data_IF_316441919964
#
_entry.id   IF_316441919964
#
_cell.length_a   1.000
_cell.length_b   1.000
_cell.length_c   1.000
_cell.angle_alpha   90.00
_cell.angle_beta   90.00
_cell.angle_gamma   90.00
#
_symmetry.space_group_name_H-M   'P 1'
#
loop_
_entity.id
_entity.type
_entity.pdbx_description
1 polymer ?
#
# COMPACT_ATOMS: atom_id res chain seq x y z
N UNK A 1 6.39 22.39 12.68
CA UNK A 1 7.25 21.73 11.66
C UNK A 1 8.20 20.60 13.03
N UNK A 2 8.17 19.65 12.27
CA UNK A 2 9.03 18.23 12.96
C UNK A 2 10.45 18.57 12.94
N UNK A 3 11.57 17.82 13.40
CA UNK A 3 12.71 17.64 13.34
C UNK A 3 13.13 17.10 11.95
N UNK A 4 13.15 18.42 10.91
CA UNK A 4 13.87 18.09 9.58
C UNK A 4 15.17 16.84 9.79
N UNK A 5 15.40 16.25 8.67
CA UNK A 5 16.77 15.95 8.95
C UNK A 5 17.59 17.03 8.01
N UNK A 6 17.01 17.90 7.60
CA UNK A 6 18.17 18.50 7.03
C UNK A 6 18.79 19.47 7.93
N UNK A 7 18.38 19.76 8.94
CA UNK A 7 19.55 20.26 9.47
C UNK A 7 20.59 19.96 10.91
N UNK A 8 22.04 19.68 10.42
CA UNK A 8 22.86 18.89 10.86
C UNK A 8 23.69 19.62 12.01
N UNK A 9 23.06 21.03 12.04
CA UNK A 9 23.86 22.14 12.48
C UNK A 9 23.15 22.45 13.83
N UNK A 10 21.76 21.94 14.14
CA UNK A 10 20.58 22.14 15.10
C UNK A 10 21.12 22.06 16.55
N UNK A 11 21.40 23.27 17.40
CA UNK A 11 21.38 22.70 18.45
C UNK A 11 20.06 22.08 19.55
N UNK A 12 20.17 21.47 20.00
CA UNK A 12 19.23 20.51 20.94
C UNK A 12 18.59 21.39 21.87
N UNK A 13 17.23 21.82 21.85
CA UNK A 13 16.79 22.68 22.66
C UNK A 13 16.12 21.68 23.66
N UNK A 14 16.19 22.13 25.01
CA UNK A 14 15.25 21.12 26.24
C UNK A 14 13.98 21.63 26.18
N UNK A 15 13.55 22.90 25.95
CA UNK A 15 12.27 23.11 25.24
C UNK A 15 11.20 22.47 24.39
N UNK A 16 11.89 22.06 23.71
CA UNK A 16 11.26 21.19 22.07
C UNK A 16 10.50 20.36 23.20
N UNK A 17 10.54 19.15 24.27
CA UNK A 17 9.52 18.34 25.01
C UNK A 17 8.21 19.19 24.91
N UNK A 18 8.46 20.39 25.65
CA UNK A 18 7.58 21.07 25.86
C UNK A 18 6.88 21.64 25.03
N UNK A 19 7.18 22.32 23.70
CA UNK A 19 6.76 22.38 22.17
C UNK A 19 5.67 21.26 21.92
N UNK A 20 6.75 20.01 21.85
CA UNK A 20 5.69 19.13 21.34
C UNK A 20 4.59 18.74 22.29
N UNK A 21 4.64 18.77 23.36
CA UNK A 21 3.30 18.63 24.18
C UNK A 21 2.23 19.24 23.99
N UNK A 22 2.61 20.88 23.98
CA UNK A 22 1.37 22.17 23.59
C UNK A 22 0.69 21.63 22.62
N UNK A 23 1.30 21.47 21.05
CA UNK A 23 1.47 21.08 20.16
C UNK A 23 0.42 19.58 20.01
N UNK A 24 0.54 18.29 21.24
CA UNK A 24 -0.32 17.58 21.29
C UNK A 24 -1.70 17.97 21.79
N UNK A 25 -1.70 18.91 22.64
CA UNK A 25 -3.20 19.42 23.55
C UNK A 25 -3.96 20.00 22.07
N UNK A 26 -2.90 21.15 21.71
CA UNK A 26 -3.70 22.08 20.72
C UNK A 26 -4.38 21.29 19.73
N UNK A 27 -3.71 19.65 18.73
CA UNK A 27 -4.34 19.32 18.04
C UNK A 27 -5.52 18.01 18.14
N UNK A 28 -5.21 17.73 19.66
CA UNK A 28 -5.71 16.88 20.55
C UNK A 28 -7.20 17.52 20.26
N UNK A 29 -7.43 18.74 20.58
CA UNK A 29 -8.61 19.26 21.14
C UNK A 29 -9.69 19.76 19.83
N UNK A 30 -8.53 20.08 18.74
CA UNK A 30 -9.54 19.62 17.44
C UNK A 30 -10.10 18.71 17.18
N UNK A 31 -9.36 17.55 17.20
CA UNK A 31 -10.02 16.25 16.79
C UNK A 31 -11.39 15.83 17.84
N UNK A 32 -10.81 15.95 19.44
CA UNK A 32 -12.21 15.66 20.61
C UNK A 32 -13.40 17.12 20.13
N UNK A 33 -13.59 18.11 20.05
CA UNK A 33 -14.18 18.96 19.13
C UNK A 33 -15.18 18.47 18.22
N UNK A 34 -14.59 18.02 17.51
CA UNK A 34 -14.98 17.14 15.72
C UNK A 34 -15.90 16.03 16.37
N UNK A 35 -15.51 15.60 16.69
CA UNK A 35 -16.41 14.33 17.53
C UNK A 35 -17.61 15.16 18.39
N UNK A 36 -16.88 16.01 19.30
CA UNK A 36 -18.35 16.31 20.32
C UNK A 36 -19.69 16.91 19.64
N UNK A 37 -19.07 18.38 18.55
CA UNK A 37 -19.94 18.52 17.39
C UNK A 37 -20.89 17.99 16.77
N UNK A 38 -20.34 16.25 16.42
CA UNK A 38 -21.23 15.52 15.45
C UNK A 38 -21.61 14.38 15.67
N UNK A 39 -21.58 14.29 17.31
CA UNK A 39 -21.88 13.27 18.15
C UNK A 39 -21.37 11.98 17.72
N UNK A 40 -20.05 12.17 17.50
CA UNK A 40 -19.32 10.55 16.78
C UNK A 40 -18.71 10.03 17.51
N UNK A 41 -18.48 8.42 18.13
CA UNK A 41 -17.81 8.03 18.61
C UNK A 41 -16.18 8.03 18.90
N UNK A 42 -15.50 7.35 19.71
CA UNK A 42 -14.09 7.77 19.48
C UNK A 42 -13.12 5.73 19.34
N UNK A 43 -12.26 5.94 19.02
CA UNK A 43 -11.64 4.51 18.52
C UNK A 43 -11.35 4.28 20.24
N UNK A 44 -11.44 2.63 20.65
CA UNK A 44 -11.16 2.01 21.58
C UNK A 44 -10.82 0.39 21.40
N UNK A 45 -10.09 0.22 22.29
CA UNK A 45 -9.51 -1.30 22.45
C UNK A 45 -10.85 -2.02 22.96
N UNK A 46 -12.11 -1.80 23.68
CA UNK A 46 -13.19 -2.02 24.14
C UNK A 46 -14.00 -2.95 23.33
N UNK A 47 -14.22 -4.02 23.74
CA UNK A 47 -14.93 -5.00 22.31
C UNK A 47 -15.79 -4.38 21.47
N UNK A 48 -16.53 -3.35 21.91
CA UNK A 48 -18.07 -2.52 21.34
C UNK A 48 -17.37 -1.32 20.87
N UNK A 49 -16.04 -1.50 20.79
CA UNK A 49 -15.33 0.45 20.27
C UNK A 49 -15.62 0.52 18.83
N UNK A 50 -15.15 1.68 18.54
CA UNK A 50 -14.60 1.69 16.89
C UNK A 50 -13.39 1.52 16.92
N UNK A 51 -13.43 0.49 15.70
CA UNK A 51 -11.88 0.27 14.60
C UNK A 51 -11.00 1.38 14.22
N UNK A 52 -11.80 2.13 13.69
CA UNK A 52 -11.44 3.35 13.09
C UNK A 52 -11.69 5.17 13.64
N UNK A 53 -11.18 5.56 13.07
CA UNK A 53 -11.26 6.75 13.55
C UNK A 53 -12.31 7.62 12.86
N UNK A 54 -13.44 8.16 13.26
CA UNK A 54 -14.53 8.35 12.25
C UNK A 54 -14.71 9.35 11.31
N UNK A 55 -13.77 9.95 10.89
CA UNK A 55 -13.62 10.95 10.26
C UNK A 55 -13.95 11.03 8.55
N UNK A 56 -14.06 11.66 7.72
CA UNK A 56 -14.75 12.11 6.39
C UNK A 56 -13.35 12.90 5.88
N UNK A 57 -13.77 12.79 4.33
CA UNK A 57 -12.11 13.27 3.58
C UNK A 57 -12.50 14.85 3.41
N UNK A 58 -13.77 15.09 3.60
CA UNK A 58 -14.05 16.27 3.92
C UNK A 58 -13.73 16.99 5.32
N UNK A 59 -13.14 16.76 5.95
CA UNK A 59 -13.04 16.72 7.28
C UNK A 59 -11.37 17.25 6.99
N UNK A 60 -10.80 17.89 6.02
CA UNK A 60 -9.15 18.18 5.80
C UNK A 60 -8.68 18.60 7.32
N UNK A 61 -8.82 20.23 7.91
CA UNK A 61 -8.49 20.29 9.16
C UNK A 61 -8.09 19.16 10.19
N UNK A 62 -9.37 18.54 10.54
CA UNK A 62 -9.43 17.52 11.42
C UNK A 62 -8.68 16.18 11.22
N UNK A 63 -8.57 15.65 9.74
CA UNK A 63 -7.70 14.51 9.42
C UNK A 63 -6.55 15.59 9.28
N UNK A 64 -5.59 16.82 8.97
CA UNK A 64 -4.58 17.52 9.95
C UNK A 64 -4.19 17.10 10.94
N UNK A 65 -5.13 17.95 11.77
CA UNK A 65 -4.29 17.67 13.32
C UNK A 65 -4.34 16.28 13.55
N UNK A 66 -5.31 15.07 13.11
CA UNK A 66 -5.08 13.59 13.74
C UNK A 66 -3.48 13.15 13.17
N UNK A 67 -2.94 13.61 11.80
CA UNK A 67 -1.64 13.82 11.37
C UNK A 67 -0.43 14.59 12.11
N UNK A 68 -1.22 15.36 12.79
CA UNK A 68 -0.05 16.01 13.58
C UNK A 68 0.12 15.68 15.31
N UNK A 69 -0.94 15.22 15.51
CA UNK A 69 -1.13 13.86 16.63
C UNK A 69 -0.13 12.80 16.47
N UNK A 70 0.14 11.90 15.62
CA UNK A 70 0.87 10.73 15.50
C UNK A 70 2.04 11.78 15.12
N UNK A 71 2.35 12.82 14.25
CA UNK A 71 3.75 12.56 14.47
C UNK A 71 4.22 13.54 15.72
N UNK A 72 3.61 14.08 16.05
CA UNK A 72 4.19 14.73 17.82
C UNK A 72 4.43 13.53 18.65
N UNK A 73 3.34 12.63 18.81
CA UNK A 73 3.30 11.72 19.61
C UNK A 73 4.63 10.67 19.24
N UNK A 74 5.29 10.63 18.60
CA UNK A 74 6.14 9.81 17.65
C UNK A 74 6.92 10.62 18.44
N UNK A 75 7.70 11.81 17.63
CA UNK A 75 8.64 12.73 17.76
C UNK A 75 8.85 12.72 19.40
N UNK A 76 7.55 12.91 20.40
CA UNK A 76 8.25 12.65 21.85
C UNK A 76 8.71 11.68 22.16
N UNK A 77 7.93 10.50 21.81
CA UNK A 77 8.16 9.40 22.33
C UNK A 77 9.61 9.11 22.11
N UNK A 78 10.33 9.11 20.94
CA UNK A 78 11.66 9.08 20.03
C UNK A 78 12.53 9.78 21.10
N UNK A 79 12.34 11.06 21.57
CA UNK A 79 13.30 12.59 22.02
C UNK A 79 13.31 11.01 23.83
N UNK A 80 11.95 11.05 24.20
CA UNK A 80 12.28 10.97 25.21
C UNK A 80 12.56 9.55 25.85
N UNK A 81 12.61 8.30 24.94
CA UNK A 81 13.26 7.32 24.56
C UNK A 81 15.15 7.63 24.03
N UNK A 82 15.50 8.53 23.59
CA UNK A 82 17.32 8.31 23.07
C UNK A 82 17.37 7.47 21.94
N UNK A 83 18.41 7.75 21.51
CA UNK A 83 18.69 7.15 20.19
C UNK A 83 19.32 5.77 20.52
N UNK A 84 20.34 5.77 21.65
CA UNK A 84 20.58 4.53 22.42
C UNK A 84 19.85 3.37 22.65
N UNK A 85 18.94 3.57 23.74
CA UNK A 85 17.60 2.87 23.61
C UNK A 85 16.43 2.28 22.63
N UNK A 86 16.60 3.05 21.43
CA UNK A 86 15.96 3.53 20.39
C UNK A 86 16.27 2.40 19.29
N UNK A 87 18.11 2.18 19.39
CA UNK A 87 18.46 1.37 18.34
C UNK A 87 18.65 -0.38 19.30
N UNK A 88 18.35 -0.16 20.59
CA UNK A 88 18.15 -1.52 20.84
C UNK A 88 16.76 -1.92 20.52
N UNK A 89 15.32 -1.11 20.70
CA UNK A 89 13.96 -1.81 20.66
C UNK A 89 14.13 -2.34 18.87
N UNK A 90 14.85 -1.53 18.44
CA UNK A 90 14.34 -1.69 16.94
C UNK A 90 15.43 -2.69 15.94
N UNK A 91 16.33 -2.91 17.00
CA UNK A 91 16.92 -4.66 16.74
C UNK A 91 15.89 -5.66 17.11
N UNK A 92 15.37 -5.40 18.45
CA UNK A 92 13.89 -6.49 18.81
C UNK A 92 12.88 -6.17 17.73
N UNK A 93 12.49 -5.06 17.67
CA UNK A 93 11.14 -5.35 16.90
C UNK A 93 10.97 -6.64 15.56
N UNK A 94 11.56 -7.29 15.22
CA UNK A 94 11.82 -8.35 14.40
C UNK A 94 10.49 -9.18 15.09
N UNK A 95 10.93 -9.46 16.50
CA UNK A 95 10.59 -10.30 17.81
C UNK A 95 8.75 -10.12 17.67
N UNK A 96 8.07 -8.66 17.91
CA UNK A 96 7.49 -8.09 17.67
C UNK A 96 6.21 -8.67 16.68
N UNK A 97 6.65 -9.55 15.38
CA UNK A 97 6.11 -9.96 14.78
C UNK A 97 5.65 -11.26 14.89
N UNK A 98 6.51 -11.74 15.74
CA UNK A 98 5.84 -13.36 15.74
C UNK A 98 4.39 -13.63 16.40
N UNK A 99 4.11 -12.85 17.57
CA UNK A 99 2.73 -12.97 18.07
C UNK A 99 1.55 -13.01 16.61
N UNK A 100 1.76 -11.84 16.02
CA UNK A 100 0.93 -11.78 15.30
C UNK A 100 0.59 -12.75 13.74
N UNK A 101 2.19 -13.41 13.67
CA UNK A 101 1.82 -14.73 12.89
C UNK A 101 1.41 -16.17 13.27
N UNK A 102 1.55 -16.06 14.63
CA UNK A 102 1.30 -17.22 15.61
C UNK A 102 -0.28 -16.95 15.68
N UNK A 103 -0.34 -16.13 15.81
CA UNK A 103 -2.10 -15.56 15.23
C UNK A 103 -3.07 -16.20 14.42
N UNK A 104 -2.11 -15.50 13.54
CA UNK A 104 -3.04 -16.03 12.40
C UNK A 104 -2.63 -17.56 11.58
N UNK A 105 -1.68 -18.25 12.37
CA UNK A 105 -1.27 -19.47 11.84
C UNK A 105 -2.04 -20.61 12.20
N UNK A 106 -1.84 -20.40 13.80
CA UNK A 106 -2.49 -21.05 14.67
C UNK A 106 -3.91 -20.78 14.83
N UNK A 107 -5.06 -20.20 14.22
CA UNK A 107 -5.79 -19.48 14.30
C UNK A 107 -6.34 -19.28 15.70
N UNK A 108 -5.62 -18.53 16.28
CA UNK A 108 -5.79 -17.96 17.88
C UNK A 108 -7.15 -17.13 18.16
N UNK A 109 -7.44 -16.10 17.37
CA UNK A 109 -8.42 -15.42 17.04
C UNK A 109 -10.01 -16.18 16.97
N UNK A 110 -9.59 -17.45 16.55
CA UNK A 110 -10.83 -18.28 15.69
C UNK A 110 -11.07 -18.81 17.43
N UNK A 111 -10.24 -19.42 17.90
CA UNK A 111 -9.94 -20.38 18.73
C UNK A 111 -10.37 -19.75 20.64
N UNK A 112 -10.73 -18.27 20.73
CA UNK A 112 -10.86 -17.50 21.79
C UNK A 112 -12.26 -17.02 21.65
N UNK A 113 -13.01 -17.70 22.39
CA UNK A 113 -14.62 -16.51 22.34
C UNK A 113 -14.86 -15.62 22.22
N UNK A 114 -15.77 -15.21 20.98
CA UNK A 114 -16.14 -13.49 20.61
C UNK A 114 -16.48 -12.76 21.90
N UNK A 115 -17.60 -13.33 22.71
CA UNK A 115 -17.92 -12.92 23.86
C UNK A 115 -16.93 -13.56 24.77
N UNK A 116 -16.88 -13.12 26.05
CA UNK A 116 -16.20 -13.74 27.52
C UNK A 116 -14.78 -13.96 27.18
N UNK A 117 -14.12 -15.07 28.04
CA UNK A 117 -12.49 -15.44 28.47
C UNK A 117 -12.38 -16.71 28.22
N UNK A 118 -11.06 -17.16 28.28
CA UNK A 118 -10.54 -18.95 27.94
C UNK A 118 -9.45 -18.77 28.51
N UNK A 119 -9.38 -19.95 29.91
CA UNK A 119 -8.18 -20.20 30.18
C UNK A 119 -6.89 -20.58 29.33
N UNK A 120 -5.80 -20.41 29.34
CA UNK A 120 -4.54 -20.64 28.66
C UNK A 120 -4.67 -22.53 28.28
N UNK A 121 -5.26 -23.15 28.98
CA UNK A 121 -5.04 -24.74 29.47
C UNK A 121 -6.49 -25.00 27.97
N UNK A 122 -7.58 -24.65 28.51
CA UNK A 122 -8.33 -24.48 27.43
C UNK A 122 -8.25 -23.96 25.82
N UNK A 123 -7.95 -23.25 25.94
CA UNK A 123 -7.31 -22.63 24.70
C UNK A 123 -6.50 -23.22 23.74
N UNK A 124 -5.95 -24.18 24.59
CA UNK A 124 -4.51 -25.01 24.12
C UNK A 124 -5.64 -26.20 23.28
N UNK A 125 -6.90 -26.91 23.56
CA UNK A 125 -7.60 -27.77 23.03
C UNK A 125 -8.41 -26.89 21.99
N UNK A 126 -8.40 -25.56 22.43
CA UNK A 126 -9.65 -25.03 20.66
C UNK A 126 -8.21 -24.54 20.01
N UNK A 127 -7.50 -24.38 20.33
CA UNK A 127 -6.55 -23.91 18.89
C UNK A 127 -6.20 -25.20 18.42
N UNK A 128 -5.99 -26.31 18.97
CA UNK A 128 -5.68 -27.92 18.55
C UNK A 128 -7.02 -27.85 17.53
N UNK A 129 -8.21 -27.66 17.46
CA UNK A 129 -9.32 -28.23 17.36
C UNK A 129 -9.58 -27.17 15.44
N UNK A 130 -9.05 -26.09 15.82
CA UNK A 130 -9.38 -25.06 14.55
C UNK A 130 -8.32 -25.20 13.68
N UNK A 131 -7.21 -25.17 14.12
CA UNK A 131 -5.80 -25.29 13.57
C UNK A 131 -4.82 -25.88 12.71
N UNK A 132 -5.61 -27.37 13.92
CA UNK A 132 -4.79 -28.83 13.77
C UNK A 132 -3.45 -28.75 14.46
N UNK A 133 -3.31 -28.02 15.15
CA UNK A 133 -1.67 -27.53 16.32
C UNK A 133 -1.95 -27.88 18.14
N UNK A 134 -1.02 -28.52 18.24
CA UNK A 134 -1.43 -28.54 19.66
C UNK A 134 -0.34 -27.27 20.13
N UNK A 135 -0.70 -26.69 20.52
CA UNK A 135 0.35 -25.48 21.02
C UNK A 135 0.52 -25.28 22.57
N UNK A 136 1.34 -25.50 23.57
CA UNK A 136 0.94 -25.87 25.01
C UNK A 136 0.99 -24.40 25.32
N UNK A 137 0.06 -24.26 26.76
CA UNK A 137 -0.26 -22.83 27.08
C UNK A 137 0.57 -22.11 27.93
N UNK A 138 1.80 -23.15 27.94
CA UNK A 138 2.47 -21.96 28.43
C UNK A 138 3.27 -20.94 26.77
N UNK A 139 3.20 -21.58 25.75
CA UNK A 139 3.53 -20.57 24.26
C UNK A 139 2.50 -19.79 24.46
N UNK A 140 1.53 -20.52 24.35
CA UNK A 140 0.43 -19.00 24.08
C UNK A 140 0.20 -18.21 25.23
N UNK A 141 0.49 -18.65 26.35
CA UNK A 141 0.89 -17.28 26.98
C UNK A 141 2.08 -16.78 26.94
N UNK A 142 3.16 -16.90 26.68
CA UNK A 142 4.14 -16.25 26.35
C UNK A 142 3.66 -14.92 24.70
N UNK A 143 3.53 -15.86 23.65
CA UNK A 143 3.21 -15.09 22.37
C UNK A 143 2.03 -14.20 22.97
N UNK A 144 0.69 -14.77 23.17
CA UNK A 144 -0.21 -13.66 23.62
C UNK A 144 -0.16 -12.36 24.69
N UNK A 145 0.91 -12.30 25.82
CA UNK A 145 1.10 -11.43 26.74
C UNK A 145 1.91 -10.91 25.53
N UNK A 146 2.56 -11.04 24.81
CA UNK A 146 3.73 -10.07 23.77
C UNK A 146 2.40 -9.14 22.87
N UNK A 147 1.31 -10.06 22.57
CA UNK A 147 0.04 -9.24 21.17
C UNK A 147 -0.46 -8.45 22.17
N UNK A 148 -0.95 -8.52 23.56
CA UNK A 148 -1.59 -7.61 24.16
C UNK A 148 -0.79 -6.30 24.95
N UNK A 149 0.59 -6.34 24.62
CA UNK A 149 1.43 -5.21 25.13
C UNK A 149 1.45 -4.35 23.75
N UNK A 150 0.95 -4.98 22.51
CA UNK A 150 0.95 -4.67 21.51
C UNK A 150 -1.00 -3.84 20.88
N UNK A 151 -1.49 -4.19 22.47
CA UNK A 151 -3.02 -3.99 21.94
C UNK A 151 -3.98 -4.96 21.23
N UNK A 152 -3.21 -5.95 21.30
CA UNK A 152 -3.63 -7.13 20.75
C UNK A 152 -4.85 -8.35 21.86
N UNK A 153 -5.46 -8.39 21.92
CA UNK A 153 -6.37 -9.07 22.98
C UNK A 153 -6.36 -8.26 24.76
N UNK A 154 -7.23 -9.16 25.58
CA UNK A 154 -6.41 -8.74 26.59
C UNK A 154 -6.78 -9.97 27.45
N UNK A 155 -5.75 -9.77 29.04
CA UNK A 155 -6.06 -10.91 29.74
C UNK A 155 -6.96 -10.20 31.00
N UNK A 156 -8.58 -10.52 30.95
CA UNK A 156 -9.03 -9.90 32.41
C UNK A 156 -8.87 -10.44 33.16
N UNK A 157 -8.23 -11.37 33.81
CA UNK A 157 -8.19 -12.49 34.60
C UNK A 157 -6.96 -13.17 34.44
N UNK A 158 -6.18 -13.05 35.51
CA UNK A 158 -4.46 -13.56 35.67
C UNK A 158 -5.33 -15.41 34.67
N UNK A 159 -4.39 -15.63 33.86
CA UNK A 159 -4.71 -17.29 32.83
C UNK A 159 -5.89 -17.15 32.32
N UNK A 160 -6.32 -16.19 31.84
CA UNK A 160 -7.73 -16.28 30.86
C UNK A 160 -7.37 -15.09 30.10
N UNK A 161 -7.61 -15.13 28.84
CA UNK A 161 -7.62 -14.75 27.34
C UNK A 161 -8.72 -14.33 27.24
N UNK A 162 -9.22 -13.00 26.38
CA UNK A 162 -10.67 -12.25 25.90
C UNK A 162 -10.09 -11.69 24.65
N UNK A 163 -11.32 -11.38 23.72
CA UNK A 163 -10.82 -10.48 22.47
C UNK A 163 -11.05 -9.09 23.59
N UNK A 164 -10.29 -7.79 22.67
CA UNK A 164 -10.45 -6.67 22.59
C UNK A 164 -10.79 -6.68 21.19
N UNK A 165 -11.00 -4.83 20.90
CA UNK A 165 -11.84 -4.65 19.22
C UNK A 165 -10.63 -4.88 18.63
N UNK A 166 -9.01 -4.61 18.42
CA UNK A 166 -8.25 -4.97 17.21
C UNK A 166 -8.30 -6.53 17.03
N UNK A 167 -8.32 -7.41 18.31
CA UNK A 167 -8.47 -8.79 17.63
C UNK A 167 -9.47 -9.24 17.03
N UNK A 168 -10.54 -8.86 17.47
CA UNK A 168 -12.09 -8.40 16.93
C UNK A 168 -12.20 -8.60 15.36
N UNK A 169 -11.65 -7.61 15.63
CA UNK A 169 -11.41 -6.73 13.75
C UNK A 169 -10.73 -7.56 12.52
N UNK A 170 -9.99 -8.41 13.38
CA UNK A 170 -9.87 -9.10 12.21
C UNK A 170 -10.69 -10.85 12.18
N UNK A 171 -11.84 -11.07 13.00
CA UNK A 171 -12.61 -11.65 12.70
C UNK A 171 -14.30 -11.10 11.94
N UNK A 172 -14.22 -10.39 12.07
CA UNK A 172 -15.01 -9.08 11.45
C UNK A 172 -14.39 -9.01 9.67
N UNK A 173 -13.63 -8.19 9.51
CA UNK A 173 -12.97 -8.31 8.28
C UNK A 173 -12.31 -9.08 7.48
N UNK A 174 -12.30 -9.96 6.57
CA UNK A 174 -11.56 -10.88 5.87
C UNK A 174 -10.74 -10.46 4.96
N UNK A 175 -10.95 -8.95 4.57
CA UNK A 175 -9.51 -8.41 3.49
C UNK A 175 -8.38 -7.97 4.57
N UNK A 176 -8.93 -7.41 5.83
CA UNK A 176 -7.62 -6.77 6.64
C UNK A 176 -7.31 -8.09 7.30
N UNK A 177 -7.77 -9.68 7.52
CA UNK A 177 -7.06 -10.73 7.92
C UNK A 177 -6.34 -11.25 6.90
N UNK A 178 -6.88 -11.49 5.53
CA UNK A 178 -5.53 -11.31 4.69
C UNK A 178 -4.56 -10.57 4.42
N UNK A 179 -4.80 -9.11 4.59
CA UNK A 179 -3.99 -8.38 4.70
C UNK A 179 -2.60 -8.71 5.75
N UNK A 180 -2.95 -9.02 6.97
CA UNK A 180 -2.17 -9.78 8.12
C UNK A 180 -1.40 -10.99 7.42
N UNK A 181 -2.24 -12.14 7.10
CA UNK A 181 -1.82 -13.20 6.69
C UNK A 181 -0.25 -12.96 5.77
N UNK A 182 -1.12 -11.69 4.52
CA UNK A 182 -0.03 -11.89 3.58
C UNK A 182 1.61 -11.35 4.50
N UNK A 183 1.24 -10.42 5.07
CA UNK A 183 2.69 -10.03 5.84
C UNK A 183 3.30 -11.12 6.62
N UNK A 184 2.62 -11.98 7.50
CA UNK A 184 2.92 -12.59 8.54
C UNK A 184 3.21 -14.01 7.75
N UNK A 185 2.23 -14.39 6.83
CA UNK A 185 2.80 -15.74 6.23
C UNK A 185 3.78 -15.88 5.15
N UNK A 186 3.27 -15.25 4.19
CA UNK A 186 3.64 -14.98 2.36
C UNK A 186 4.93 -14.32 1.91
N UNK A 187 5.41 -12.88 3.34
CA UNK A 187 6.35 -12.28 3.47
C UNK A 187 7.48 -12.28 4.56
N UNK A 188 6.68 -13.08 5.53
CA UNK A 188 8.11 -13.37 6.66
C UNK A 188 8.99 -13.13 6.29
N UNK A 189 9.18 -14.25 5.44
CA UNK A 189 10.62 -14.77 4.90
C UNK A 189 11.57 -13.89 3.94
N UNK A 190 10.42 -14.24 2.90
CA UNK A 190 11.35 -12.56 1.94
C UNK A 190 11.53 -11.35 2.88
N UNK A 191 10.89 -10.83 3.76
CA UNK A 191 11.57 -9.92 3.88
C UNK A 191 12.60 -9.86 4.72
N UNK A 192 13.04 -11.52 5.81
CA UNK A 192 14.07 -11.90 6.45
C UNK A 192 15.34 -12.07 5.46
N UNK A 193 14.67 -12.22 4.31
CA UNK A 193 16.08 -12.03 3.15
C UNK A 193 16.33 -11.41 2.23
N UNK A 194 15.63 -10.20 2.45
CA UNK A 194 15.95 -9.03 1.26
C UNK A 194 17.59 -8.96 1.26
N UNK A 195 18.29 -8.79 2.33
CA UNK A 195 19.71 -8.34 2.53
C UNK A 195 20.32 -9.48 1.73
N UNK A 196 19.88 -10.85 2.12
CA UNK A 196 20.49 -11.71 1.54
C UNK A 196 20.72 -12.44 -0.27
N UNK A 197 19.76 -11.67 -0.49
CA UNK A 197 19.47 -11.51 -1.83
C UNK A 197 19.83 -10.25 -2.70
N UNK A 198 19.93 -8.98 -2.02
CA UNK A 198 21.13 -8.04 -2.33
C UNK A 198 22.49 -9.08 -2.44
N UNK A 199 22.95 -9.25 -1.20
CA UNK A 199 24.54 -10.50 -1.11
C UNK A 199 25.06 -11.33 -2.50
N UNK A 200 23.38 -11.83 -2.30
CA UNK A 200 23.40 -12.93 -4.33
C UNK A 200 23.54 -12.29 -5.16
N UNK A 201 22.93 -11.14 -5.48
CA UNK A 201 22.81 -10.59 -6.29
C UNK A 201 22.71 -9.20 -6.31
N UNK A 202 23.70 -8.60 -6.21
CA UNK A 202 24.08 -6.77 -6.14
C UNK A 202 23.90 -6.10 -7.05
N UNK A 203 22.52 -4.86 -6.89
CA UNK A 203 22.05 -4.32 -7.93
C UNK A 203 20.87 -4.89 -9.58
N UNK A 204 20.56 -6.40 -8.72
CA UNK A 204 19.78 -7.05 -9.67
C UNK A 204 18.47 -6.78 -9.61
N UNK A 205 18.06 -6.38 -11.25
CA UNK A 205 17.11 -5.42 -11.84
C UNK A 205 15.96 -6.86 -12.39
N UNK A 206 16.28 -8.30 -12.13
CA UNK A 206 15.72 -9.48 -12.64
C UNK A 206 14.51 -9.80 -11.71
N UNK A 207 13.13 -10.16 -12.14
CA UNK A 207 11.77 -10.12 -11.12
C UNK A 207 12.31 -11.62 -10.64
N UNK A 208 13.12 -12.63 -11.20
CA UNK A 208 13.36 -13.56 -10.63
C UNK A 208 14.47 -13.76 -9.43
N UNK A 209 15.54 -12.32 -9.09
CA UNK A 209 16.68 -12.57 -8.55
C UNK A 209 16.30 -11.89 -6.97
N UNK A 210 15.06 -12.18 -6.21
CA UNK A 210 13.92 -11.74 -5.15
C UNK A 210 14.90 -12.34 -4.10
N UNK A 211 14.06 -11.76 -2.76
CA UNK A 211 14.20 -12.57 -1.28
C UNK A 211 13.30 -13.60 -1.68
N UNK A 212 11.85 -13.48 -2.10
CA UNK A 212 11.11 -14.55 -2.53
C UNK A 212 11.40 -15.89 -2.83
N UNK A 213 12.48 -15.89 -3.96
CA UNK A 213 13.30 -16.67 -4.91
C UNK A 213 14.65 -17.59 -3.69
N UNK A 214 14.78 -16.70 -3.04
CA UNK A 214 16.01 -17.47 -2.23
C UNK A 214 14.63 -18.07 -0.52
N UNK A 215 13.47 -17.23 -0.30
CA UNK A 215 12.54 -17.91 0.32
C UNK A 215 12.24 -19.41 0.67
N UNK A 216 11.68 -19.27 -0.97
CA UNK A 216 10.84 -20.55 -1.43
C UNK A 216 11.92 -21.33 -2.61
N UNK A 217 12.91 -21.10 -2.73
CA UNK A 217 13.38 -22.26 -3.64
C UNK A 217 13.14 -22.32 -5.43
N UNK A 218 12.35 -21.27 -5.72
CA UNK A 218 11.91 -21.12 -6.98
C UNK A 218 12.69 -20.33 -7.84
N UNK A 219 12.26 -20.10 -9.03
CA UNK A 219 12.45 -19.34 -10.47
C UNK A 219 11.44 -18.22 -11.20
N UNK A 220 10.11 -18.68 -10.03
CA UNK A 220 8.97 -17.53 -10.84
C UNK A 220 9.27 -16.19 -10.03
N UNK A 221 8.79 -15.73 -11.14
CA UNK A 221 8.34 -14.05 -10.64
C UNK A 221 7.51 -14.02 -8.91
N UNK A 222 7.48 -12.79 -8.37
CA UNK A 222 6.55 -13.12 -7.47
C UNK A 222 4.77 -13.22 -7.82
N UNK A 223 4.90 -12.26 -8.98
CA UNK A 223 2.98 -12.81 -9.07
C UNK A 223 2.65 -13.66 -9.71
N UNK A 224 3.59 -14.49 -10.31
CA UNK A 224 3.35 -16.32 -10.67
C UNK A 224 3.73 -17.06 -9.56
N UNK A 225 4.75 -16.82 -8.45
CA UNK A 225 4.58 -17.27 -7.46
C UNK A 225 3.65 -17.14 -6.43
N UNK A 226 2.61 -16.11 -6.37
CA UNK A 226 1.15 -15.67 -5.58
C UNK A 226 0.03 -16.91 -6.84
N UNK A 227 0.21 -16.90 -7.67
CA UNK A 227 -0.63 -17.97 -8.36
C UNK A 227 -0.53 -19.33 -8.52
N UNK A 228 0.63 -20.13 -8.10
CA UNK A 228 1.39 -21.29 -7.88
C UNK A 228 0.08 -21.85 -6.46
N UNK A 229 -0.53 -21.44 -5.99
CA UNK A 229 -1.19 -21.75 -5.08
C UNK A 229 -2.57 -20.36 -4.61
N UNK A 230 -3.81 -21.43 -4.74
CA UNK A 230 -5.12 -20.69 -4.45
C UNK A 230 -5.49 -20.26 -3.62
N UNK A 231 -4.92 -20.60 -2.51
CA UNK A 231 -4.84 -20.18 -0.89
C UNK A 231 -4.15 -18.88 -1.00
N UNK A 232 -2.81 -18.79 -1.71
CA UNK A 232 -2.09 -17.37 -1.13
C UNK A 232 -2.41 -16.56 -2.24
N UNK A 233 -3.12 -16.64 -3.77
CA UNK A 233 -3.74 -16.09 -4.29
C UNK A 233 -5.07 -15.31 -3.98
N UNK A 234 -5.87 -16.18 -3.23
CA UNK A 234 -7.04 -15.64 -2.60
C UNK A 234 -6.43 -14.65 -1.43
N UNK A 235 -5.51 -14.79 -0.89
CA UNK A 235 -5.28 -14.05 0.34
C UNK A 235 -4.74 -12.59 -0.34
N UNK A 236 -3.89 -12.98 -1.37
CA UNK A 236 -3.15 -11.89 -2.20
C UNK A 236 -4.55 -10.70 -2.68
N UNK A 237 -5.64 -11.31 -3.20
CA UNK A 237 -6.72 -10.67 -3.80
C UNK A 237 -7.15 -9.56 -2.98
N UNK A 238 -7.64 -10.37 -1.41
CA UNK A 238 -8.43 -9.64 -0.58
C UNK A 238 -7.55 -8.58 0.43
N UNK A 239 -5.97 -9.01 0.53
CA UNK A 239 -4.84 -8.38 1.39
C UNK A 239 -5.29 -6.58 0.26
N UNK A 240 -4.78 -7.08 -1.10
CA UNK A 240 -5.19 -5.75 -2.06
C UNK A 240 -6.58 -4.89 -1.88
N UNK A 241 -7.54 -5.51 -1.98
CA UNK A 241 -8.63 -5.47 -1.28
C UNK A 241 -8.52 -4.38 0.06
N UNK A 242 -8.29 -4.36 1.10
CA UNK A 242 -7.96 -3.78 1.94
C UNK A 242 -7.27 -2.75 1.92
N UNK A 243 -6.05 -2.80 1.05
CA UNK A 243 -5.07 -1.46 0.55
C UNK A 243 -5.93 -0.29 0.00
N UNK A 244 -6.47 -1.10 -1.11
CA UNK A 244 -7.23 -0.01 -1.82
C UNK A 244 -8.27 0.66 -1.23
N UNK A 245 -9.23 0.04 -0.25
CA UNK A 245 -9.73 0.92 0.59
C UNK A 245 -9.33 1.94 1.88
N UNK A 246 -8.19 1.55 1.51
CA UNK A 246 -7.57 2.88 2.60
C UNK A 246 -7.59 4.03 2.35
N UNK A 247 -7.64 4.75 3.66
CA UNK A 247 -7.50 6.54 3.29
C UNK A 247 -6.60 6.85 1.96
N UNK A 248 -6.91 7.67 1.45
CA UNK A 248 -5.78 8.17 -0.19
C UNK A 248 -5.54 6.92 -0.80
N UNK A 249 -6.06 6.02 -0.81
CA UNK A 249 -6.10 4.92 -2.17
C UNK A 249 -7.18 4.61 -2.77
N UNK A 250 -8.49 5.46 -2.46
CA UNK A 250 -9.25 5.02 -3.35
C UNK A 250 -9.68 5.44 -4.88
N UNK A 251 -10.33 4.61 -5.43
CA UNK A 251 -10.13 5.34 -7.05
C UNK A 251 -11.00 6.32 -7.08
N UNK A 252 -11.80 7.07 -6.21
CA UNK A 252 -11.94 8.18 -6.61
C UNK A 252 -11.41 9.79 -6.97
N UNK A 253 -9.75 9.33 -6.08
CA UNK A 253 -9.02 10.14 -5.74
C UNK A 253 -7.98 10.44 -7.48
N UNK A 254 -7.88 9.05 -8.18
CA UNK A 254 -7.83 8.92 -9.19
C UNK A 254 -8.99 9.63 -10.77
N UNK A 255 -10.29 9.65 -10.16
CA UNK A 255 -10.91 10.22 -11.20
C UNK A 255 -11.20 11.62 -10.97
N UNK A 256 -11.08 11.95 -9.84
CA UNK A 256 -11.49 13.41 -9.51
C UNK A 256 -9.97 14.37 -9.70
N UNK A 257 -8.96 13.92 -9.39
CA UNK A 257 -7.49 14.28 -8.89
C UNK A 257 -6.71 14.53 -10.83
N UNK A 258 -7.44 13.94 -11.74
CA UNK A 258 -6.83 13.84 -13.52
C UNK A 258 -7.70 14.98 -13.81
N UNK A 259 -7.26 15.82 -14.66
CA UNK A 259 -8.23 16.91 -15.79
C UNK A 259 -8.49 15.38 -16.68
N UNK A 260 -9.29 14.64 -16.63
CA UNK A 260 -9.41 13.56 -17.94
C UNK A 260 -10.18 14.14 -18.95
N UNK A 261 -11.34 15.12 -18.60
CA UNK A 261 -11.89 16.15 -19.88
C UNK A 261 -11.55 16.87 -20.73
N UNK A 262 -9.78 16.66 -20.28
CA UNK A 262 -8.42 17.46 -21.17
C UNK A 262 -8.18 16.52 -22.32
N UNK A 263 -8.79 15.07 -22.61
CA UNK A 263 -8.45 14.24 -23.13
C UNK A 263 -9.60 14.59 -24.46
N UNK A 264 -10.47 15.11 -24.55
CA UNK A 264 -12.03 15.20 -25.15
C UNK A 264 -12.68 14.33 -25.53
N UNK A 265 -12.02 13.41 -26.72
CA UNK A 265 -13.27 12.21 -27.32
C UNK A 265 -11.82 11.48 -27.59
N UNK A 266 -11.64 10.59 -27.04
CA UNK A 266 -10.51 9.60 -26.82
C UNK A 266 -10.94 8.35 -26.70
N UNK A 267 -9.95 6.92 -27.22
CA UNK A 267 -9.91 6.14 -26.70
C UNK A 267 -8.38 6.55 -25.06
N UNK A 268 -8.85 5.47 -24.40
CA UNK A 268 -7.91 5.18 -22.84
C UNK A 268 -7.35 3.84 -23.22
N UNK A 269 -6.60 2.96 -23.16
CA UNK A 269 -5.68 1.99 -23.07
C UNK A 269 -4.97 1.91 -21.33
N UNK A 270 -6.51 0.99 -20.53
CA UNK A 270 -5.70 0.86 -19.23
C UNK A 270 -4.85 -0.64 -18.97
N UNK A 271 -3.93 -0.17 -18.76
CA UNK A 271 -2.48 -0.58 -19.21
C UNK A 271 -2.29 -1.78 -17.44
N UNK A 272 -3.01 -3.14 -17.44
CA UNK A 272 -2.80 -3.96 -15.86
C UNK A 272 -4.04 -3.94 -15.65
N UNK A 273 -5.09 -3.56 -15.89
CA UNK A 273 -6.39 -2.80 -15.49
C UNK A 273 -6.99 -3.93 -14.57
N UNK A 274 -6.66 -5.03 -14.33
CA UNK A 274 -7.85 -5.97 -14.01
C UNK A 274 -9.08 -6.22 -14.46
N UNK A 275 -9.61 -5.79 -12.97
CA UNK A 275 -11.39 -5.71 -13.16
C UNK A 275 -11.60 -4.58 -14.36
N UNK A 276 -10.73 -3.77 -14.03
CA UNK A 276 -11.38 -2.80 -15.00
C UNK A 276 -12.29 -1.48 -13.97
N UNK A 277 -12.20 -1.89 -13.00
CA UNK A 277 -12.93 -0.98 -11.65
C UNK A 277 -12.76 0.64 -11.89
N UNK A 278 -10.98 1.20 -12.09
CA UNK A 278 -10.84 2.07 -12.08
C UNK A 278 -11.12 2.96 -13.85
N UNK A 279 -11.42 1.94 -14.79
CA UNK A 279 -11.66 2.48 -16.42
C UNK A 279 -13.11 2.46 -15.63
N UNK A 280 -14.48 1.57 -15.32
CA UNK A 280 -14.82 2.15 -15.33
C UNK A 280 -15.91 3.18 -14.46
N UNK A 281 -15.04 3.46 -13.24
CA UNK A 281 -15.39 4.58 -12.79
C UNK A 281 -15.04 6.02 -13.68
N UNK A 282 -13.98 6.13 -14.27
CA UNK A 282 -13.99 7.49 -15.09
C UNK A 282 -14.75 7.30 -16.31
N UNK A 283 -15.46 5.95 -17.11
CA UNK A 283 -16.13 5.88 -17.97
C UNK A 283 -17.31 6.35 -17.35
N UNK A 284 -17.90 6.09 -16.24
CA UNK A 284 -19.49 6.71 -15.40
C UNK A 284 -19.21 8.49 -15.82
N UNK A 285 -18.14 9.17 -15.12
CA UNK A 285 -17.64 10.88 -15.15
C UNK A 285 -17.38 11.08 -16.37
N UNK A 286 -16.96 10.01 -17.09
CA UNK A 286 -16.53 11.33 -18.46
C UNK A 286 -16.92 10.57 -19.81
N UNK A 287 -18.21 10.94 -20.04
CA UNK A 287 -19.02 10.25 -21.16
C UNK A 287 -18.41 10.21 -23.04
N UNK A 288 -17.60 11.26 -22.79
CA UNK A 288 -16.42 11.03 -24.09
C UNK A 288 -15.33 10.49 -24.12
N UNK A 289 -14.94 9.31 -22.99
CA UNK A 289 -13.99 8.41 -22.97
C UNK A 289 -14.11 7.15 -23.17
N UNK A 290 -13.76 6.65 -23.73
CA UNK A 290 -13.73 4.69 -24.05
C UNK A 290 -12.69 4.51 -23.80
N UNK A 291 -12.72 3.02 -23.02
CA UNK A 291 -11.26 2.33 -22.35
C UNK A 291 -11.25 0.96 -23.04
N UNK A 292 -9.96 0.36 -23.36
CA UNK A 292 -9.50 -0.72 -23.50
C UNK A 292 -8.84 -1.77 -22.32
N UNK A 293 -9.03 -2.23 -21.45
CA UNK A 293 -8.82 -2.74 -20.23
C UNK A 293 -8.15 -3.80 -20.70
N UNK A 294 -6.72 -3.65 -20.58
CA UNK A 294 -5.36 -4.84 -20.69
C UNK A 294 -5.09 -5.13 -19.83
N UNK A 295 -4.58 -6.69 -19.90
CA UNK A 295 -4.18 -7.85 -18.66
C UNK A 295 -3.82 -8.81 -19.09
N UNK A 296 -2.92 -9.58 -18.65
CA UNK A 296 -2.93 -11.08 -18.99
C UNK A 296 -4.16 -12.00 -19.23
N UNK A 297 -4.06 -13.40 -20.08
CA UNK A 297 -4.72 -13.96 -19.92
C UNK A 297 -5.55 -14.60 -18.70
N UNK A 298 -4.48 -15.19 -17.51
CA UNK A 298 -5.17 -15.69 -16.44
C UNK A 298 -6.03 -14.45 -15.36
N UNK A 299 -5.67 -13.08 -15.68
CA UNK A 299 -6.31 -12.33 -14.61
C UNK A 299 -7.58 -11.82 -15.35
N UNK A 300 -8.06 -12.56 -16.82
CA UNK A 300 -9.41 -12.44 -17.42
C UNK A 300 -10.12 -13.29 -17.16
N UNK A 301 -10.54 -13.43 -16.61
CA UNK A 301 -11.98 -14.86 -16.58
C UNK A 301 -13.11 -14.41 -16.53
N UNK A 302 -14.13 -15.11 -17.17
CA UNK A 302 -15.55 -14.97 -17.44
C UNK A 302 -16.31 -14.21 -15.74
N UNK A 303 -15.71 -14.89 -14.97
CA UNK A 303 -16.07 -14.47 -13.52
C UNK A 303 -15.49 -12.90 -12.71
N UNK A 304 -14.28 -12.51 -13.74
CA UNK A 304 -13.75 -11.49 -12.56
C UNK A 304 -13.31 -10.21 -13.96
N UNK A 305 -13.88 -10.33 -15.44
CA UNK A 305 -14.17 -8.96 -16.22
C UNK A 305 -15.90 -8.67 -15.07
N UNK A 306 -15.33 -7.09 -14.43
CA UNK A 306 -16.28 -7.10 -14.12
C UNK A 306 -17.61 -6.68 -14.91
N UNK A 307 -18.59 -7.20 -14.28
CA UNK A 307 -19.97 -6.67 -14.83
C UNK A 307 -19.94 -5.66 -15.51
N UNK A 308 -19.84 -5.44 -16.91
CA UNK A 308 -19.72 -4.05 -17.88
C UNK A 308 -21.05 -3.62 -17.58
N UNK A 309 -21.42 -2.32 -16.91
CA UNK A 309 -22.88 -2.11 -16.81
C UNK A 309 -23.61 -1.68 -18.13
N UNK A 310 -24.46 -2.47 -18.42
CA UNK A 310 -25.02 -2.45 -19.80
C UNK A 310 -24.63 -0.97 -20.74
N UNK A 311 -25.09 0.56 -20.07
CA UNK A 311 -24.66 1.72 -20.71
C UNK A 311 -23.15 2.30 -20.98
N UNK A 312 -22.28 1.02 -19.90
CA UNK A 312 -21.05 1.12 -20.52
C UNK A 312 -20.21 0.33 -21.83
N UNK A 313 -21.26 -1.09 -21.85
CA UNK A 313 -20.70 -1.73 -22.87
C UNK A 313 -20.04 -1.69 -24.23
N UNK A 314 -20.17 -0.24 -24.59
CA UNK A 314 -19.80 0.50 -26.18
C UNK A 314 -18.91 1.33 -25.68
N UNK A 315 -18.40 1.64 -24.79
CA UNK A 315 -17.34 2.56 -24.06
C UNK A 315 -16.16 1.82 -23.64
N UNK A 316 -16.69 0.74 -22.70
CA UNK A 316 -15.41 -0.38 -22.06
C UNK A 316 -15.78 -1.87 -22.79
N UNK A 317 -14.30 -2.49 -22.66
CA UNK A 317 -13.88 -3.62 -23.43
C UNK A 317 -12.85 -4.01 -22.77
N UNK A 318 -12.40 -5.35 -22.79
CA UNK A 318 -11.51 -6.03 -22.22
C UNK A 318 -10.87 -6.73 -23.35
N UNK A 319 -9.20 -6.70 -23.13
CA UNK A 319 -8.25 -7.15 -23.69
C UNK A 319 -7.73 -8.22 -23.18
N UNK A 320 -6.84 -9.31 -24.33
CA UNK A 320 -5.61 -9.98 -23.00
C UNK A 320 -4.22 -9.04 -24.34
N UNK A 321 -3.70 -8.62 -23.33
CA UNK A 321 -2.23 -7.96 -23.62
C UNK A 321 -1.48 -8.45 -22.64
N UNK A 322 -0.08 -8.63 -23.25
CA UNK A 322 0.91 -8.56 -22.23
C UNK A 322 1.64 -7.17 -22.91
N UNK A 323 2.09 -6.30 -22.05
CA UNK A 323 2.42 -4.86 -22.17
C UNK A 323 4.22 -4.78 -21.97
N UNK A 324 4.47 -5.85 -22.42
CA UNK A 324 6.42 -5.99 -22.44
C UNK A 324 6.04 -6.15 -24.32
N UNK A 325 5.63 -6.91 -24.70
CA UNK A 325 5.40 -6.54 -26.31
C UNK A 325 4.30 -5.30 -26.94
N UNK A 326 5.00 -5.34 -28.35
CA UNK A 326 4.34 -3.83 -28.89
C UNK A 326 3.05 -3.67 -28.47
N UNK A 327 2.23 -2.62 -28.62
CA UNK A 327 0.71 -2.23 -28.28
C UNK A 327 0.12 -2.62 -29.19
N UNK A 328 -0.83 -3.04 -29.44
CA UNK A 328 -1.43 -3.00 -30.54
C UNK A 328 -2.87 -2.10 -31.06
N UNK A 329 -2.81 -1.01 -30.08
CA UNK A 329 -4.02 -0.50 -29.60
C UNK A 329 -3.18 0.99 -30.14
N UNK A 330 -3.55 1.60 -30.89
CA UNK A 330 -3.43 3.38 -31.23
C UNK A 330 -4.71 3.76 -30.38
N UNK A 331 -4.34 4.96 -29.49
CA UNK A 331 -4.77 5.48 -28.26
C UNK A 331 -4.13 6.94 -28.19
N UNK A 332 -5.32 7.62 -27.19
CA UNK A 332 -5.06 9.04 -27.06
C UNK A 332 -4.37 9.24 -25.43
N UNK A 333 -4.34 7.86 -25.04
CA UNK A 333 -3.94 7.71 -23.88
C UNK A 333 -3.50 6.30 -22.89
N UNK A 334 -2.17 6.26 -22.47
CA UNK A 334 -1.89 4.61 -22.35
C UNK A 334 -2.00 4.48 -21.04
N UNK A 335 -2.70 4.43 -19.72
CA UNK A 335 -2.56 4.65 -17.93
C UNK A 335 -2.40 3.52 -17.64
N UNK A 336 -1.64 3.66 -16.69
CA UNK A 336 -0.86 2.51 -15.85
C UNK A 336 -0.93 3.24 -14.40
N UNK A 337 -2.10 1.94 -13.82
CA UNK A 337 -2.11 2.47 -12.26
C UNK A 337 -1.69 1.42 -11.37
N UNK A 338 -0.43 1.77 -10.08
CA UNK A 338 -0.01 0.47 -9.59
C UNK A 338 0.51 -0.27 -10.66
N UNK A 339 1.48 -0.08 -11.36
CA UNK A 339 1.88 -1.34 -12.23
C UNK A 339 3.27 -0.77 -11.98
N UNK A 340 3.94 0.54 -12.02
CA UNK A 340 5.33 0.47 -12.95
C UNK A 340 6.09 0.33 -11.15
N UNK A 341 5.50 0.61 -10.21
CA UNK A 341 5.97 0.18 -8.99
C UNK A 341 6.99 -1.20 -8.57
N UNK A 342 6.14 -1.85 -9.19
CA UNK A 342 6.12 -3.72 -9.29
C UNK A 342 7.78 -3.54 -10.15
N UNK A 343 7.83 -2.73 -10.62
CA UNK A 343 9.01 -3.14 -12.02
C UNK A 343 10.50 -2.24 -11.75
N UNK A 344 11.27 -3.27 -11.62
CA UNK A 344 12.53 -1.92 -11.99
C UNK A 344 12.58 -1.19 -13.13
N UNK A 345 13.65 -0.03 -13.40
CA UNK A 345 14.15 1.14 -14.34
C UNK A 345 13.96 0.51 -15.86
N UNK A 346 14.80 -0.86 -15.77
CA UNK A 346 15.01 -1.38 -16.92
C UNK A 346 13.62 -1.77 -17.74
N UNK A 347 12.67 -2.38 -16.91
CA UNK A 347 11.46 -3.13 -17.20
C UNK A 347 10.43 -2.08 -17.41
N UNK A 348 10.60 -0.99 -16.93
CA UNK A 348 9.50 0.58 -17.10
C UNK A 348 10.08 0.72 -18.61
N UNK A 349 11.25 0.76 -18.58
CA UNK A 349 11.73 1.59 -20.25
C UNK A 349 11.45 0.62 -21.25
N UNK A 350 11.53 -0.68 -21.03
CA UNK A 350 10.76 -1.65 -22.13
C UNK A 350 9.69 -1.75 -22.41
N UNK A 351 8.77 -1.79 -21.14
CA UNK A 351 7.05 -1.57 -21.61
C UNK A 351 7.02 0.18 -22.21
N UNK A 352 7.54 1.40 -21.74
CA UNK A 352 7.10 2.43 -22.39
C UNK A 352 7.93 2.47 -24.17
N UNK A 353 8.86 1.93 -24.21
CA UNK A 353 9.26 1.64 -25.45
C UNK A 353 8.53 1.10 -26.52
N UNK A 354 7.93 -0.17 -25.95
CA UNK A 354 6.54 -0.97 -26.28
C UNK A 354 5.73 -0.42 -26.54
N UNK A 355 5.22 0.71 -26.22
CA UNK A 355 4.23 1.97 -26.70
C UNK A 355 4.26 2.52 -27.98
N UNK A 356 5.48 2.86 -27.99
CA UNK A 356 6.51 3.73 -29.16
C UNK A 356 5.51 3.50 -30.72
N UNK A 357 5.78 2.55 -30.94
CA UNK A 357 4.83 2.33 -31.97
C UNK A 357 3.26 2.47 -32.53
N UNK A 358 2.61 2.63 -31.12
CA UNK A 358 1.13 3.05 -31.17
C UNK A 358 0.85 4.17 -30.64
N UNK A 359 2.40 4.99 -30.41
CA UNK A 359 2.00 6.91 -29.96
C UNK A 359 1.81 7.28 -31.37
N UNK A 360 0.83 8.36 -31.45
CA UNK A 360 0.58 9.62 -32.20
C UNK A 360 0.95 11.07 -31.58
N UNK A 361 0.94 12.05 -32.31
CA UNK A 361 1.18 13.62 -31.82
C UNK A 361 -0.05 13.44 -30.71
N UNK A 362 0.46 13.37 -29.50
CA UNK A 362 0.02 14.66 -28.56
C UNK A 362 -0.73 13.25 -27.69
N UNK A 363 -0.96 12.06 -28.43
CA UNK A 363 -0.72 10.50 -27.08
C UNK A 363 -0.17 10.93 -25.68
N UNK A 364 -0.92 10.41 -24.64
CA UNK A 364 -0.37 10.52 -23.45
C UNK A 364 0.05 9.19 -22.71
N UNK A 365 0.77 9.55 -22.30
CA UNK A 365 1.34 8.14 -20.94
C UNK A 365 1.20 8.82 -19.41
N UNK A 366 0.31 8.01 -19.04
CA UNK A 366 -0.28 8.93 -17.70
C UNK A 366 -0.23 7.90 -16.73
N UNK A 367 0.64 7.96 -15.62
CA UNK A 367 0.72 7.31 -14.95
C UNK A 367 0.33 7.50 -13.33
N UNK A 368 -0.22 6.56 -13.13
CA UNK A 368 -0.90 6.86 -11.47
C UNK A 368 -0.46 6.37 -10.16
N UNK A 369 0.38 6.32 -9.65
CA UNK A 369 1.58 5.95 -8.46
C UNK A 369 2.02 6.43 -7.25
N UNK A 370 2.90 5.97 -6.62
CA UNK A 370 3.30 6.64 -5.50
C UNK A 370 4.75 6.96 -5.82
N UNK A 371 4.86 8.44 -5.46
CA UNK A 371 5.93 9.21 -5.78
C UNK A 371 6.37 9.49 -4.51
N UNK A 372 7.58 9.35 -4.37
CA UNK A 372 8.56 9.28 -3.36
C UNK A 372 8.51 11.16 -2.65
N UNK A 373 8.29 11.63 -1.75
CA UNK A 373 8.72 12.45 -1.33
C UNK A 373 10.44 13.08 -1.18
N UNK A 374 10.39 14.36 -1.66
CA UNK A 374 11.85 14.58 -1.34
C UNK A 374 12.07 14.99 0.52
N UNK A 375 13.31 14.30 0.70
CA UNK A 375 13.64 14.44 2.21
C UNK A 375 13.12 15.84 2.71
N UNK A 376 12.63 15.13 3.86
CA UNK A 376 12.10 16.77 4.67
C UNK A 376 11.06 17.52 4.20
N UNK A 377 10.51 16.86 2.65
CA UNK A 377 8.76 17.36 2.27
C UNK A 377 7.69 17.01 3.23
N UNK A 378 7.87 15.83 3.61
CA UNK A 378 6.71 15.68 4.66
C UNK A 378 7.22 15.58 6.03
N UNK A 379 5.98 15.07 7.02
CA UNK A 379 6.69 14.32 8.48
C UNK A 379 7.58 12.94 7.94
N UNK A 380 8.08 12.77 9.26
CA UNK A 380 9.08 11.45 9.25
C UNK A 380 8.02 10.50 9.44
N UNK A 381 6.57 10.65 9.90
CA UNK A 381 5.82 9.68 10.20
C UNK A 381 5.31 9.08 8.51
N UNK A 382 4.99 10.22 8.05
CA UNK A 382 4.65 10.11 6.29
C UNK A 382 5.91 9.21 5.42
N UNK A 383 6.61 10.41 6.04
CA UNK A 383 8.22 9.75 4.96
C UNK A 383 8.58 8.06 5.10
N UNK A 384 8.22 8.00 6.39
CA UNK A 384 8.33 6.49 7.08
C UNK A 384 7.23 5.49 5.64
N UNK A 385 6.07 5.80 5.87
CA UNK A 385 5.12 5.24 5.14
C UNK A 385 5.90 4.57 3.78
N UNK A 386 5.82 5.67 2.96
CA UNK A 386 6.34 5.57 1.57
C UNK A 386 7.50 5.15 1.27
N UNK A 387 8.40 5.14 2.33
CA UNK A 387 9.92 4.55 1.95
C UNK A 387 9.87 3.06 2.66
N UNK A 388 8.83 2.33 3.46
CA UNK A 388 8.35 1.16 4.06
C UNK A 388 8.10 0.23 2.68
N UNK A 389 7.58 0.79 1.93
CA UNK A 389 6.32 0.50 0.32
C UNK A 389 7.67 0.37 -0.42
N UNK A 390 8.51 0.96 -0.83
CA UNK A 390 9.54 1.06 -1.42
C UNK A 390 10.60 -0.19 -1.15
N UNK A 391 11.13 -0.38 -0.15
CA UNK A 391 11.87 -1.30 0.81
C UNK A 391 11.05 -2.82 0.18
N UNK A 392 9.95 -2.69 0.91
CA UNK A 392 8.88 -3.88 0.24
C UNK A 392 9.05 -4.23 -1.68
N UNK A 393 9.31 -3.60 -2.53
CA UNK A 393 8.91 -4.20 -3.81
C UNK A 393 10.24 -3.91 -3.98
N UNK A 394 11.54 -3.65 -3.56
CA UNK A 394 12.50 -3.90 -3.53
C UNK A 394 12.75 -5.68 -3.32
N UNK A 395 11.96 -5.95 -1.93
CA UNK A 395 11.85 -7.49 -1.62
C UNK A 395 11.41 -8.21 -2.07
N UNK A 396 10.09 -7.87 -2.90
CA UNK A 396 9.32 -8.94 -3.78
C UNK A 396 9.73 -9.01 -5.28
N UNK A 397 9.93 -8.16 -5.62
CA UNK A 397 9.75 -8.20 -7.77
C UNK A 397 11.28 -7.17 -7.67
N UNK A 398 12.33 -6.48 -6.93
CA UNK A 398 13.39 -5.81 -7.56
C UNK A 398 12.44 -4.82 -8.13
N UNK A 399 11.39 -3.85 -7.59
CA UNK A 399 10.94 -3.07 -8.19
C UNK A 399 11.66 -2.00 -7.18
N UNK A 400 11.26 -0.58 -7.10
CA UNK A 400 11.03 0.71 -6.41
C UNK A 400 10.22 1.80 -6.17
N UNK A 401 10.06 2.37 -5.77
CA UNK A 401 8.77 4.23 -5.59
C UNK A 401 10.25 4.82 -6.17
N UNK A 402 9.16 5.79 -6.54
CA UNK A 402 10.23 6.72 -7.32
C UNK A 402 10.49 8.36 -7.18
N UNK A 403 11.51 9.23 -7.10
CA UNK A 403 11.13 10.22 -6.90
C UNK A 403 10.28 10.94 -8.44
N UNK A 404 10.60 12.40 -8.60
CA UNK A 404 9.50 13.13 -9.36
C UNK A 404 10.81 13.40 -10.71
N UNK A 405 11.93 13.29 -10.35
CA UNK A 405 12.99 13.30 -11.30
C UNK A 405 13.81 11.79 -11.67
N UNK A 406 13.40 11.23 -11.20
CA UNK A 406 13.89 9.42 -11.67
C UNK A 406 13.02 9.41 -12.92
N UNK A 407 11.46 9.89 -12.87
CA UNK A 407 10.17 9.31 -13.78
C UNK A 407 10.76 10.18 -15.17
N UNK A 408 11.05 11.50 -15.22
CA UNK A 408 11.65 12.02 -16.15
C UNK A 408 13.19 11.32 -16.61
N UNK A 409 13.84 10.65 -16.51
CA UNK A 409 14.70 10.29 -16.52
C UNK A 409 14.01 9.28 -17.45
N UNK A 410 12.96 7.93 -17.12
CA UNK A 410 12.81 7.25 -17.61
C UNK A 410 11.81 7.07 -18.78
N UNK A 411 11.10 8.37 -19.02
CA UNK A 411 10.54 8.58 -19.50
C UNK A 411 11.52 9.31 -21.06
N UNK A 412 13.37 9.91 -20.43
CA UNK A 412 13.70 10.53 -21.84
C UNK A 412 14.72 9.43 -22.10
N UNK A 413 14.88 8.04 -21.30
CA UNK A 413 15.93 6.46 -21.71
C UNK A 413 14.49 6.18 -22.96
N UNK A 414 13.54 5.94 -22.66
CA UNK A 414 12.49 4.89 -23.21
C UNK A 414 13.00 6.00 -24.96
N UNK A 415 12.13 6.86 -25.06
CA UNK A 415 12.09 7.72 -26.21
C UNK A 415 12.71 9.16 -26.17
N UNK A 416 13.27 10.47 -26.71
CA UNK A 416 13.32 11.63 -26.49
C UNK A 416 11.80 12.36 -27.28
N UNK A 417 11.10 11.35 -27.87
CA UNK A 417 9.47 12.12 -28.12
C UNK A 417 8.69 11.74 -26.86
N UNK A 418 8.95 11.32 -25.82
CA UNK A 418 8.15 11.81 -24.78
C UNK A 418 8.04 13.37 -24.08
N UNK A 419 7.94 14.04 -24.28
CA UNK A 419 8.11 15.08 -23.37
C UNK A 419 7.06 15.19 -22.17
N UNK A 420 7.89 15.28 -21.11
CA UNK A 420 7.46 15.32 -19.66
C UNK A 420 6.51 16.36 -19.88
N UNK A 421 5.27 16.65 -18.71
CA UNK A 421 4.54 16.89 -18.49
C UNK A 421 4.44 17.38 -17.26
N UNK A 422 5.27 16.66 -16.67
CA UNK A 422 5.25 16.97 -14.79
C UNK A 422 4.65 15.64 -13.83
N UNK A 423 4.67 15.68 -12.24
CA UNK A 423 4.08 15.17 -11.38
C UNK A 423 3.36 15.96 -10.29
N UNK A 424 2.72 15.34 -10.20
CA UNK A 424 1.61 16.00 -8.78
C UNK A 424 0.35 15.33 -8.17
N UNK A 425 0.65 15.60 -6.72
CA UNK A 425 0.20 14.54 -6.10
C UNK A 425 -1.70 15.10 -6.12
N UNK A 426 -1.85 13.37 -6.33
CA UNK A 426 -3.57 13.34 -6.36
C UNK A 426 -4.18 13.91 -4.85
N UNK A 427 -5.33 14.12 -4.78
CA UNK A 427 -6.35 14.04 -3.71
C UNK A 427 -6.02 13.39 -2.53
N UNK A 428 -5.06 11.59 -2.54
CA UNK A 428 -4.95 10.99 -2.13
C UNK A 428 -3.43 10.35 -2.01
N UNK A 429 -2.92 9.76 -1.72
CA UNK A 429 -1.39 9.21 -1.40
C UNK A 429 -1.31 8.81 -3.02
N UNK A 430 -1.53 8.63 -4.06
CA UNK A 430 -1.24 8.98 -5.61
C UNK A 430 -0.96 9.97 -6.06
N UNK A 431 0.65 9.63 -7.05
CA UNK A 431 0.58 11.09 -7.69
C UNK A 431 0.38 10.38 -9.12
N UNK A 432 -0.14 11.55 -10.03
CA UNK A 432 -0.08 11.32 -11.68
C UNK A 432 1.29 12.20 -11.98
N UNK A 433 1.98 10.82 -12.86
CA UNK A 433 3.08 11.49 -13.34
C UNK A 433 2.43 11.28 -15.06
N UNK A 434 3.08 12.37 -15.95
CA UNK A 434 2.66 12.48 -17.21
C UNK A 434 3.89 12.67 -18.34
N UNK A 435 3.62 12.02 -19.25
CA UNK A 435 4.44 12.34 -20.77
C UNK A 435 3.61 12.59 -22.15
N UNK A 436 3.77 13.56 -22.18
CA UNK A 436 3.00 13.19 -23.79
C UNK A 436 4.14 13.31 -25.15
N UNK A 437 3.78 12.67 -26.34
CA UNK A 437 4.60 12.43 -27.60
C UNK A 437 4.52 13.57 -28.42
N UNK A 438 5.39 13.38 -28.87
CA UNK A 438 5.80 15.13 -29.75
C UNK A 438 6.53 14.25 -31.23
N UNK A 439 6.34 14.00 -32.53
CA UNK A 439 7.32 13.58 -33.58
C UNK A 439 8.07 14.28 -33.62
N UNK A 440 8.92 13.97 -34.41
CA UNK A 440 10.57 14.47 -34.56
C UNK A 440 10.47 15.39 -35.61
N UNK A 441 9.55 15.53 -36.38
CA UNK A 441 9.43 16.71 -37.34
C UNK A 441 9.52 18.23 -36.55
N UNK A 442 7.98 18.01 -35.45
CA UNK A 442 7.97 19.39 -34.88
C UNK A 442 8.85 19.45 -33.65
N UNK A 443 9.97 18.57 -33.29
CA UNK A 443 10.55 19.10 -31.72
C UNK A 443 11.72 19.96 -32.54
N UNK A 444 11.90 19.91 -34.15
CA UNK A 444 13.20 20.87 -34.65
C UNK A 444 12.45 22.25 -35.31
N UNK A 445 11.16 22.61 -35.31
CA UNK A 445 10.76 23.76 -35.10
C UNK A 445 10.73 25.04 -33.89
N UNK A 446 10.93 24.20 -33.01
CA UNK A 446 11.10 25.09 -32.00
C UNK A 446 12.37 25.26 -30.77
N UNK A 447 13.19 24.62 -31.68
CA UNK A 447 14.41 25.00 -31.23
C UNK A 447 15.24 26.21 -31.78
#
# INVERSE_FOLDING_TARGET
MGISLTNPEGQPSVDRLTTISRGIQENTRILTDKLHTQGLGAPSYEPHGLADFPLKESDAETLMARQQVLSLTKELRDLVLGPREALKLMALDVVNYIPLHAIYTFKIAEAVPEEGYISYDDLTGEVQRVSGFMIPASELRRLLRLAMANNLFCEPELGHVAHNRTSLVMLEDENLASWVGLYTVDLFLPVGNTVAAMQKWPGSQDLTETAVNISYGHKNSFFKHVQTDTVRAKRYDLAMRAHGSREGFDVSHTVQSYPWAKLGNATVVDMGGNEGYVSLAIAESFPNLSFEVQDLAGMQSESTIGSVPSHLARRVRFATHDFFHEQPTVAGAYFFRHIFHAFPDRDVVRVLRALVPAMRHGSRVIVNDVVLPAPGAVSLAEEKTFRLLDVLMKTVCNGREREVDDWKVLFEEADARFVWQGAWKSSGNLWFVEAKWQDQAEMKGEA
#
